data_IF_972590111318
#
_entry.id   IF_972590111318
#
_cell.length_a   1.000
_cell.length_b   1.000
_cell.length_c   1.000
_cell.angle_alpha   90.00
_cell.angle_beta   90.00
_cell.angle_gamma   90.00
#
_symmetry.space_group_name_H-M   'P 1'
#
loop_
_entity.id
_entity.type
_entity.pdbx_description
1 polymer ?
#
# COMPACT_ATOMS: atom_id res chain seq x y z
N UNK A 1 -20.27 9.70 15.96
CA UNK A 1 -19.99 9.18 14.93
C UNK A 1 -19.90 8.89 14.41
N UNK A 2 -20.36 9.09 12.59
CA UNK A 2 -20.34 7.85 11.62
C UNK A 2 -18.47 7.04 11.68
N UNK A 3 -18.55 5.97 12.42
CA UNK A 3 -17.44 5.25 12.76
C UNK A 3 -16.98 5.00 10.91
N UNK A 4 -15.94 4.88 10.62
CA UNK A 4 -15.52 4.52 9.33
C UNK A 4 -16.10 3.07 8.96
N UNK A 5 -16.91 3.31 7.80
CA UNK A 5 -17.73 1.95 7.84
C UNK A 5 -16.92 0.62 7.03
N UNK A 6 -16.22 -0.41 7.60
CA UNK A 6 -15.06 -0.87 7.10
C UNK A 6 -15.99 -1.85 6.19
N UNK A 7 -15.41 -2.02 5.04
CA UNK A 7 -15.88 -3.21 3.94
C UNK A 7 -14.84 -3.81 3.40
N UNK A 8 -15.78 -4.96 3.64
CA UNK A 8 -14.61 -5.99 2.19
C UNK A 8 -14.67 -5.64 1.17
N UNK A 9 -13.57 -5.67 0.06
CA UNK A 9 -13.73 -5.41 -1.30
C UNK A 9 -13.22 -6.40 -1.89
N UNK A 10 -13.41 -6.55 -3.10
CA UNK A 10 -12.80 -7.53 -4.20
C UNK A 10 -11.98 -6.87 -4.66
N UNK A 11 -10.80 -7.32 -5.34
CA UNK A 11 -9.63 -6.96 -5.63
C UNK A 11 -9.12 -8.13 -6.94
N UNK A 12 -8.42 -7.81 -8.22
CA UNK A 12 -7.85 -8.79 -8.74
C UNK A 12 -9.37 -9.16 -9.89
N UNK A 13 -10.59 -8.78 -10.29
CA UNK A 13 -11.73 -9.31 -10.72
C UNK A 13 -11.63 -9.99 -9.80
N UNK A 14 -11.79 -10.20 -8.10
CA UNK A 14 -12.12 -10.62 -7.06
C UNK A 14 -11.76 -12.09 -6.60
N UNK A 15 -10.63 -12.22 -7.44
CA UNK A 15 -9.96 -13.11 -6.85
C UNK A 15 -9.28 -13.48 -5.83
N UNK A 16 -9.30 -12.02 -5.72
CA UNK A 16 -8.37 -11.28 -3.73
C UNK A 16 -9.48 -10.50 -2.95
N UNK A 17 -9.37 -10.48 -1.57
CA UNK A 17 -9.65 -9.44 -1.10
C UNK A 17 -9.08 -9.13 -0.06
N UNK A 18 -9.49 -7.83 0.02
CA UNK A 18 -8.92 -6.86 1.28
C UNK A 18 -10.31 -5.86 2.57
N UNK A 19 -10.14 -5.85 3.43
CA UNK A 19 -10.75 -5.08 3.98
C UNK A 19 -10.53 -4.01 4.39
N UNK A 20 -11.08 -2.46 4.10
CA UNK A 20 -10.50 -0.96 4.67
C UNK A 20 -11.53 -0.19 4.53
N UNK A 21 -11.23 1.12 4.86
CA UNK A 21 -13.05 1.83 5.05
C UNK A 21 -13.59 2.55 3.55
N UNK A 22 -15.03 2.58 3.64
CA UNK A 22 -15.26 2.92 2.70
C UNK A 22 -14.97 4.44 1.79
N UNK A 23 -14.24 4.83 2.65
CA UNK A 23 -13.90 6.46 2.36
C UNK A 23 -12.72 6.28 1.62
N UNK A 24 -12.12 5.19 0.87
CA UNK A 24 -11.14 4.92 -0.52
C UNK A 24 -12.24 4.83 -1.68
N UNK A 25 -11.53 5.46 -2.37
CA UNK A 25 -12.25 5.51 -3.44
C UNK A 25 -11.58 4.25 -4.45
N UNK A 26 -11.89 4.03 -5.49
CA UNK A 26 -11.14 3.04 -6.58
C UNK A 26 -10.60 4.39 -7.38
N UNK A 27 -9.13 4.28 -7.84
CA UNK A 27 -8.64 5.37 -8.93
C UNK A 27 -8.82 4.92 -10.51
N UNK A 28 -9.26 3.18 -10.46
CA UNK A 28 -9.33 2.83 -12.15
C UNK A 28 -11.07 3.78 -12.87
N UNK A 29 -11.55 4.01 -11.84
CA UNK A 29 -12.65 5.13 -12.15
C UNK A 29 -12.67 6.87 -13.12
N UNK A 30 -11.03 6.59 -12.38
CA UNK A 30 -9.94 8.29 -12.87
C UNK A 30 -9.31 8.31 -14.22
N UNK A 31 -7.88 7.09 -13.80
CA UNK A 31 -6.85 6.83 -14.63
C UNK A 31 -7.17 4.80 -14.70
N UNK A 32 -5.87 5.14 -15.69
CA UNK A 32 -5.79 3.70 -15.77
C UNK A 32 -4.50 3.74 -15.30
N UNK A 33 -5.07 2.22 -14.38
CA UNK A 33 -3.73 1.41 -13.45
C UNK A 33 -3.52 -0.23 -14.36
N UNK A 34 -2.20 -0.23 -14.39
CA UNK A 34 -1.45 -1.01 -14.75
C UNK A 34 -2.70 -2.45 -14.32
N UNK A 35 -2.71 -3.45 -14.75
CA UNK A 35 -3.46 -4.87 -14.78
C UNK A 35 -3.32 -5.34 -12.85
N UNK A 36 -1.90 -5.45 -13.02
CA UNK A 36 -1.16 -6.16 -11.49
C UNK A 36 -1.16 -4.88 -10.52
N UNK A 37 -1.75 -4.01 -10.45
CA UNK A 37 -1.99 -2.94 -9.71
C UNK A 37 -3.56 -2.69 -9.70
N UNK A 38 -4.27 -2.46 -8.10
CA UNK A 38 -5.16 -2.01 -7.28
C UNK A 38 -4.77 -0.61 -6.70
N UNK A 39 -5.38 0.15 -7.21
CA UNK A 39 -5.14 1.85 -6.62
C UNK A 39 -6.62 2.55 -5.63
N UNK A 40 -5.97 2.39 -4.21
CA UNK A 40 -7.42 3.55 -3.60
C UNK A 40 -6.68 4.85 -3.39
N UNK A 41 -7.78 5.59 -3.23
CA UNK A 41 -7.45 6.97 -2.23
C UNK A 41 -8.83 7.61 -1.52
N UNK A 42 -8.54 8.08 -0.42
CA UNK A 42 -9.12 9.03 0.28
C UNK A 42 -9.02 10.85 0.26
N UNK A 43 -9.81 11.04 -0.84
CA UNK A 43 -9.48 12.47 -1.84
C UNK A 43 -9.97 13.45 -0.45
N UNK A 44 -9.94 13.51 0.89
CA UNK A 44 -10.11 14.47 1.44
C UNK A 44 -9.46 14.16 2.81
N UNK A 45 -7.99 13.73 2.78
CA UNK A 45 -6.68 13.56 3.50
C UNK A 45 -5.39 13.01 2.60
N UNK A 46 -5.79 12.96 1.92
CA UNK A 46 -4.99 12.55 0.27
C UNK A 46 -4.04 11.33 1.18
N UNK A 47 -4.70 10.41 1.45
CA UNK A 47 -4.22 9.05 1.61
C UNK A 47 -4.40 8.35 0.97
N UNK A 48 -3.58 7.13 0.18
CA UNK A 48 -3.72 6.46 -0.69
C UNK A 48 -3.68 4.90 -0.01
N UNK A 49 -3.85 3.52 -0.54
CA UNK A 49 -3.66 2.10 -0.11
C UNK A 49 -3.62 1.50 -1.77
N UNK A 50 -2.34 0.66 -1.83
CA UNK A 50 -2.38 0.17 -2.74
C UNK A 50 -1.95 -0.82 -2.98
N UNK A 51 -2.48 -2.27 -3.73
CA UNK A 51 -1.62 -3.60 -4.00
C UNK A 51 -0.91 -3.37 -5.05
N UNK A 52 -0.33 -4.19 -5.22
CA UNK A 52 0.35 -4.53 -6.32
C UNK A 52 1.13 -6.25 -6.18
N UNK A 53 0.66 -6.48 -7.57
CA UNK A 53 1.44 -8.16 -7.31
C UNK A 53 2.93 -8.18 -8.42
N UNK A 54 3.79 -8.51 -7.65
CA UNK A 54 5.20 -8.60 -8.81
C UNK A 54 5.48 -10.29 -8.52
N UNK A 55 6.49 -10.14 -9.09
CA UNK A 55 7.27 -11.66 -9.21
C UNK A 55 8.25 -11.54 -7.89
N UNK A 56 8.53 -12.85 -7.35
CA UNK A 56 8.87 -12.98 -6.63
C UNK A 56 10.26 -12.92 -6.40
N UNK A 57 10.88 -12.06 -5.48
CA UNK A 57 12.14 -11.27 -5.90
C UNK A 57 13.19 -12.36 -4.45
N UNK A 58 13.46 -13.86 -5.50
CA UNK A 58 14.53 -14.16 -5.41
C UNK A 58 16.18 -14.27 -4.70
N UNK A 59 15.95 -13.05 -4.80
CA UNK A 59 17.37 -12.07 -3.75
C UNK A 59 17.23 -11.71 -2.79
N UNK A 60 15.59 -11.74 -2.32
CA UNK A 60 15.90 -11.16 -1.20
C UNK A 60 15.18 -12.06 -0.07
N UNK A 61 16.03 -12.19 1.01
CA UNK A 61 15.22 -12.93 2.15
C UNK A 61 13.69 -12.81 2.52
N UNK A 62 13.24 -13.48 3.01
CA UNK A 62 12.18 -13.23 4.14
C UNK A 62 12.06 -12.05 4.83
N UNK A 63 13.14 -12.29 5.92
CA UNK A 63 13.31 -10.81 6.85
C UNK A 63 14.22 -10.08 6.14
N UNK A 64 13.21 -8.91 6.12
CA UNK A 64 13.61 -7.20 5.70
C UNK A 64 13.06 -7.25 4.49
N UNK A 65 12.25 -8.73 3.42
CA UNK A 65 11.51 -7.98 2.45
C UNK A 65 11.04 -7.03 2.52
N UNK A 66 9.91 -6.68 3.14
CA UNK A 66 9.35 -4.98 3.49
C UNK A 66 9.98 -3.80 3.20
N UNK A 67 11.61 -4.04 3.61
CA UNK A 67 12.45 -2.80 4.04
C UNK A 67 13.42 -2.88 2.78
N UNK A 68 13.54 -3.68 2.03
CA UNK A 68 13.78 -3.77 0.79
C UNK A 68 12.99 -2.88 -0.27
N UNK A 69 11.72 -3.52 -0.46
CA UNK A 69 10.52 -3.17 -1.35
C UNK A 69 10.72 -1.51 -1.08
N UNK A 70 10.03 -1.04 0.43
CA UNK A 70 10.65 0.61 0.88
C UNK A 70 11.20 1.19 0.33
N UNK A 71 12.52 0.80 0.27
CA UNK A 71 13.73 0.90 -0.37
C UNK A 71 13.89 1.15 -1.70
N UNK A 72 13.28 0.22 -2.40
CA UNK A 72 12.67 0.27 -3.62
C UNK A 72 12.69 1.27 -4.24
N UNK A 73 10.77 1.57 -3.53
CA UNK A 73 10.19 2.42 -3.74
C UNK A 73 10.73 4.15 -3.94
N UNK A 74 11.39 3.82 -2.76
CA UNK A 74 12.16 5.12 -2.85
C UNK A 74 13.06 5.40 -3.45
N UNK A 75 14.06 4.55 -4.11
CA UNK A 75 14.69 4.98 -5.07
C UNK A 75 13.78 5.53 -6.86
N UNK A 76 12.73 4.28 -6.89
CA UNK A 76 11.98 5.08 -7.55
C UNK A 76 11.75 6.59 -8.32
N UNK A 77 11.42 7.20 -6.66
CA UNK A 77 10.58 8.05 -6.30
C UNK A 77 11.98 9.32 -6.24
N UNK A 78 12.71 8.97 -6.64
CA UNK A 78 14.00 10.14 -6.47
C UNK A 78 14.10 10.49 -4.84
N UNK A 79 13.70 9.71 -4.17
CA UNK A 79 13.23 10.20 -3.04
C UNK A 79 14.53 10.42 -2.01
N UNK A 80 15.66 11.42 -1.77
CA UNK A 80 16.17 11.38 -1.11
C UNK A 80 16.37 11.77 0.28
N UNK A 81 16.63 11.23 1.18
CA UNK A 81 16.19 11.17 2.63
C UNK A 81 15.20 10.05 3.23
N UNK A 82 15.45 8.99 2.01
CA UNK A 82 13.80 7.68 3.14
C UNK A 82 14.74 7.68 4.06
N UNK A 83 14.14 7.70 4.97
CA UNK A 83 14.35 6.81 6.59
C UNK A 83 13.30 5.90 7.09
N UNK A 84 13.74 4.83 7.50
CA UNK A 84 13.07 3.70 7.96
C UNK A 84 12.80 3.84 9.90
N UNK A 85 11.68 3.79 9.94
CA UNK A 85 10.91 4.39 11.06
C UNK A 85 10.93 3.11 12.30
N UNK A 86 10.14 2.09 11.26
CA UNK A 86 9.75 0.86 11.84
C UNK A 86 9.69 -0.23 10.43
N UNK A 87 10.04 -1.69 11.33
CA UNK A 87 10.38 -3.03 10.64
C UNK A 87 9.85 -3.75 11.55
N UNK A 88 8.91 -5.22 10.73
CA UNK A 88 8.38 -5.65 11.79
C UNK A 88 9.69 -7.33 11.88
N UNK A 89 9.50 -8.32 12.79
CA UNK A 89 9.66 -9.83 12.18
C UNK A 89 9.07 -10.63 11.23
N UNK A 90 9.38 -11.89 10.80
CA UNK A 90 8.88 -12.41 9.93
C UNK A 90 7.67 -13.23 10.64
N UNK A 91 6.72 -12.91 10.24
CA UNK A 91 5.43 -13.59 10.55
C UNK A 91 4.40 -14.87 9.08
N UNK A 92 4.47 -15.67 9.40
CA UNK A 92 3.37 -16.94 8.56
C UNK A 92 2.33 -16.63 8.90
N UNK A 93 1.77 -16.32 7.94
CA UNK A 93 0.04 -16.44 7.60
C UNK A 93 -1.05 -17.81 7.44
N UNK A 94 -0.58 -18.68 8.50
CA UNK A 94 -1.58 -19.77 8.29
C UNK A 94 -3.13 -20.04 7.89
N UNK A 95 -3.66 -18.56 7.84
CA UNK A 95 -4.88 -18.72 7.25
C UNK A 95 -4.68 -18.35 5.70
N UNK A 96 -3.45 -17.59 4.98
CA UNK A 96 -3.61 -17.69 3.92
C UNK A 96 -2.44 -18.30 3.60
N UNK A 97 -2.76 -19.91 2.41
CA UNK A 97 -1.74 -20.87 2.48
C UNK A 97 -2.47 -21.17 1.18
N UNK A 98 -1.50 -21.73 0.21
CA UNK A 98 -1.58 -22.25 -1.33
C UNK A 98 -1.16 -23.91 -0.92
N UNK A 99 -1.81 -25.00 -1.36
CA UNK A 99 -1.42 -26.25 -0.93
C UNK A 99 -0.99 -25.90 0.56
N UNK A 100 0.01 -26.63 0.79
CA UNK A 100 0.58 -26.79 2.15
C UNK A 100 2.05 -25.47 2.81
N UNK A 101 1.79 -24.78 2.03
CA UNK A 101 2.98 -23.05 2.16
C UNK A 101 1.83 -22.52 2.53
N UNK A 102 2.22 -21.97 3.62
CA UNK A 102 1.77 -20.48 4.36
C UNK A 102 2.72 -19.33 3.46
N UNK A 103 1.60 -18.03 3.69
CA UNK A 103 2.46 -17.00 3.17
C UNK A 103 3.34 -16.51 3.76
N UNK A 104 4.43 -15.65 3.75
CA UNK A 104 5.10 -14.99 4.74
C UNK A 104 5.49 -13.34 4.50
N UNK A 105 4.90 -12.97 5.69
CA UNK A 105 4.82 -11.78 5.70
C UNK A 105 5.76 -10.79 6.53
N UNK A 106 5.75 -9.64 5.63
CA UNK A 106 6.54 -8.54 6.58
C UNK A 106 6.42 -7.33 6.15
N UNK A 107 6.43 -6.51 7.47
CA UNK A 107 6.05 -5.03 7.15
C UNK A 107 7.05 -4.03 7.82
N UNK A 108 7.03 -2.66 6.70
CA UNK A 108 7.95 -1.85 7.28
C UNK A 108 7.39 -0.61 7.51
N UNK A 109 7.73 0.73 7.86
CA UNK A 109 7.21 1.88 7.80
C UNK A 109 8.33 2.79 7.56
N UNK A 110 7.89 3.59 6.83
CA UNK A 110 9.22 4.72 6.63
C UNK A 110 8.87 6.40 6.39
N UNK A 111 9.68 7.36 6.44
CA UNK A 111 9.12 8.56 5.78
C UNK A 111 10.29 8.98 4.49
N UNK A 112 9.26 9.69 3.02
CA UNK A 112 10.13 9.85 2.13
C UNK A 112 9.49 11.10 1.78
N UNK A 113 10.07 11.46 0.99
CA UNK A 113 9.51 12.56 -0.08
C UNK A 113 9.35 12.36 -1.22
N UNK A 114 8.24 12.10 -1.90
CA UNK A 114 7.52 11.90 -3.06
C UNK A 114 6.55 12.94 -3.97
N UNK A 115 6.50 12.90 -5.53
CA UNK A 115 5.94 13.66 -6.07
C UNK A 115 5.41 12.65 -6.50
N UNK A 116 3.80 13.75 -6.84
CA UNK A 116 2.31 12.77 -8.11
C UNK A 116 3.19 12.62 -9.09
N UNK A 117 2.69 11.69 -9.74
CA UNK A 117 3.21 11.62 -11.34
C UNK A 117 4.60 12.12 -11.66
N UNK A 118 4.33 12.84 -12.40
CA UNK A 118 5.25 13.45 -13.14
C UNK A 118 5.91 15.20 -13.10
N UNK A 119 5.62 15.47 -11.77
CA UNK A 119 5.27 16.80 -11.32
C UNK A 119 7.11 17.54 -10.56
N UNK A 120 8.15 16.33 -10.77
CA UNK A 120 9.33 16.30 -10.37
C UNK A 120 9.52 17.17 -9.41
N UNK A 121 10.65 17.24 -8.64
CA UNK A 121 11.36 17.14 -7.37
C UNK A 121 10.74 18.33 -6.30
N UNK A 122 10.68 19.61 -6.75
CA UNK A 122 10.08 20.92 -6.41
C UNK A 122 8.91 20.50 -6.03
N UNK A 123 8.14 19.85 -6.25
CA UNK A 123 6.93 19.07 -6.05
C UNK A 123 6.73 18.22 -5.04
N UNK A 124 7.73 17.62 -4.17
CA UNK A 124 7.44 16.68 -3.51
C UNK A 124 6.86 17.09 -2.13
N UNK A 125 6.11 15.93 -1.94
CA UNK A 125 5.51 15.81 -0.48
C UNK A 125 6.22 15.03 0.67
N UNK A 126 6.21 15.66 1.66
CA UNK A 126 6.56 14.71 2.22
C UNK A 126 5.53 13.63 3.30
N UNK A 127 5.68 12.06 3.07
CA UNK A 127 4.94 11.07 3.08
C UNK A 127 5.46 10.32 4.01
N UNK A 128 4.26 9.54 5.26
CA UNK A 128 4.79 8.77 5.89
C UNK A 128 4.32 7.66 5.01
N UNK A 129 5.01 6.54 4.35
CA UNK A 129 4.59 5.23 4.18
C UNK A 129 4.75 3.91 4.67
N UNK A 130 3.71 3.24 5.03
CA UNK A 130 3.50 1.71 5.02
C UNK A 130 3.59 0.99 4.49
N UNK A 131 4.56 -0.44 4.49
CA UNK A 131 3.98 -0.98 3.58
C UNK A 131 4.34 -2.74 3.80
N UNK A 132 3.76 -3.54 3.17
CA UNK A 132 3.88 -5.28 3.89
C UNK A 132 4.26 -5.81 2.55
N UNK A 133 4.97 -7.02 2.32
CA UNK A 133 5.07 -7.97 1.60
C UNK A 133 4.39 -9.09 2.17
N UNK A 134 3.68 -9.44 1.31
CA UNK A 134 3.45 -11.45 1.43
C UNK A 134 3.23 -11.93 0.31
N UNK A 135 4.62 -12.99 1.07
CA UNK A 135 5.28 -13.50 0.03
C UNK A 135 4.26 -14.85 -0.32
N UNK A 136 3.91 -15.05 -1.61
CA UNK A 136 3.32 -16.41 -2.05
C UNK A 136 4.20 -17.18 -2.58
N UNK A 137 4.98 -18.01 -1.84
CA UNK A 137 6.12 -18.60 -2.46
C UNK A 137 5.43 -19.96 -3.72
N UNK A 138 4.69 -20.53 -3.63
CA UNK A 138 4.26 -21.34 -4.43
C UNK A 138 3.81 -21.35 -5.27
N UNK A 139 3.59 -19.92 -5.56
CA UNK A 139 3.00 -19.18 -7.02
C UNK A 139 3.51 -17.92 -7.05
N UNK A 140 5.29 -18.07 -6.88
CA UNK A 140 6.05 -17.45 -7.05
C UNK A 140 5.98 -15.48 -7.25
N UNK A 141 4.84 -15.24 -6.56
CA UNK A 141 4.50 -13.83 -6.26
C UNK A 141 5.02 -13.13 -5.11
N UNK A 142 5.44 -12.12 -5.16
CA UNK A 142 5.74 -11.29 -3.80
C UNK A 142 4.01 -10.17 -3.89
N UNK A 143 3.60 -10.09 -3.40
CA UNK A 143 2.27 -9.32 -2.77
C UNK A 143 2.55 -7.83 -1.83
N UNK A 144 2.75 -6.74 -2.21
CA UNK A 144 3.13 -5.15 -1.88
C UNK A 144 1.88 -4.95 -1.64
N UNK A 145 1.48 -4.45 -0.85
CA UNK A 145 0.73 -3.20 0.33
C UNK A 145 1.29 -2.09 0.57
N UNK A 146 1.09 -1.16 -0.15
CA UNK A 146 1.66 0.48 0.10
C UNK A 146 0.54 1.34 0.52
N UNK A 147 0.52 1.67 2.00
CA UNK A 147 -0.32 2.71 2.57
C UNK A 147 0.18 4.27 2.47
N UNK A 148 -0.20 5.15 1.74
CA UNK A 148 0.58 6.39 2.26
C UNK A 148 -0.28 7.30 2.94
N UNK A 149 0.37 7.95 4.06
CA UNK A 149 -0.19 8.88 4.87
C UNK A 149 0.44 10.43 4.58
N UNK A 150 0.01 11.75 3.91
CA UNK A 150 0.83 12.78 3.80
C UNK A 150 1.12 13.49 5.14
N UNK A 151 2.02 13.56 5.29
CA UNK A 151 2.35 14.60 6.38
C UNK A 151 2.50 16.12 5.96
N UNK A 152 3.24 16.48 4.88
CA UNK A 152 3.05 17.65 4.16
C UNK A 152 3.09 17.94 2.98
N UNK A 153 2.29 18.09 2.74
CA UNK A 153 1.64 18.75 0.73
C UNK A 153 2.12 19.86 0.66
N UNK A 154 3.25 19.88 -0.43
CA UNK A 154 3.85 21.08 -1.36
C UNK A 154 2.97 21.86 -2.26
N UNK A 155 3.09 23.19 -1.91
CA UNK A 155 2.00 24.03 -2.71
C UNK A 155 2.26 23.92 -4.24
N UNK A 156 3.48 23.71 -4.93
CA UNK A 156 3.90 23.00 -5.82
C UNK A 156 2.92 21.68 -6.19
N UNK A 157 2.59 20.73 -5.38
CA UNK A 157 2.13 19.25 -5.47
C UNK A 157 0.54 19.69 -6.01
N UNK A 158 0.05 18.71 -6.71
CA UNK A 158 -1.72 18.86 -7.37
C UNK A 158 -2.87 18.37 -6.77
N UNK A 159 -1.72 17.78 -5.07
CA UNK A 159 -2.65 17.63 -4.10
C UNK A 159 -3.12 18.97 -3.38
N UNK A 160 -2.32 19.81 -3.85
CA UNK A 160 -2.20 21.26 -3.22
C UNK A 160 -3.56 22.01 -3.24
N UNK A 161 -4.30 21.87 -4.48
CA UNK A 161 -5.46 22.09 -5.30
C UNK A 161 -6.45 21.36 -4.42
N UNK A 162 -6.52 19.98 -3.96
CA UNK A 162 -7.68 19.40 -3.30
C UNK A 162 -7.79 19.80 -2.01
N UNK A 163 -6.44 19.60 -1.42
CA UNK A 163 -6.57 19.25 0.30
C UNK A 163 -5.99 20.26 0.85
N UNK A 164 -5.10 21.67 0.05
CA UNK A 164 -4.73 22.81 0.78
C UNK A 164 -2.86 22.14 0.77
N UNK A 165 -2.38 23.23 1.00
CA UNK A 165 -0.49 23.18 1.14
C UNK A 165 -0.71 23.65 2.48
N UNK A 166 0.79 22.84 2.92
CA UNK A 166 1.26 22.17 4.24
C UNK A 166 0.74 21.41 4.64
N UNK A 167 1.25 21.95 6.27
CA UNK A 167 0.93 20.55 7.00
C UNK A 167 -0.57 19.66 6.73
N UNK A 168 0.00 18.55 6.68
CA UNK A 168 -1.70 17.41 6.41
C UNK A 168 -1.75 17.12 7.53
N UNK A 169 -3.66 17.30 7.10
CA UNK A 169 -4.52 16.62 8.56
C UNK A 169 -4.67 15.28 8.18
N UNK A 170 -3.70 14.42 9.39
CA UNK A 170 -4.38 13.06 9.45
C UNK A 170 -5.98 12.85 9.62
N UNK A 171 -6.12 11.90 9.13
CA UNK A 171 -7.46 11.64 8.85
C UNK A 171 -8.23 10.76 10.62
N UNK A 172 -7.26 10.76 11.33
CA UNK A 172 -7.59 10.24 12.61
C UNK A 172 -7.46 11.57 13.23
N UNK A 173 -7.24 12.86 12.77
CA UNK A 173 -7.88 14.12 13.31
C UNK A 173 -8.78 14.55 13.16
N UNK A 174 -9.58 13.79 11.96
CA UNK A 174 -11.03 14.44 11.24
C UNK A 174 -11.84 13.04 12.30
N UNK A 175 -11.59 12.06 13.40
CA UNK A 175 -12.42 11.21 13.95
C UNK A 175 -12.37 10.00 12.78
N UNK A 176 -11.68 9.85 12.13
CA UNK A 176 -11.90 8.86 11.22
C UNK A 176 -11.00 7.66 11.25
N UNK A 177 -11.01 6.31 11.06
CA UNK A 177 -9.75 5.42 10.79
C UNK A 177 -8.45 5.60 10.66
N UNK A 178 -7.41 6.22 11.75
CA UNK A 178 -6.27 6.32 11.49
C UNK A 178 -5.19 5.14 10.00
N UNK A 179 -4.22 5.79 9.11
CA UNK A 179 -3.92 5.06 7.67
C UNK A 179 -3.19 3.93 8.73
N UNK A 180 -2.44 3.83 10.15
CA UNK A 180 -1.67 2.61 10.31
C UNK A 180 -2.74 1.66 10.31
N UNK A 181 -4.05 1.88 11.21
CA UNK A 181 -5.12 0.80 11.32
C UNK A 181 -5.62 0.28 10.34
N UNK A 182 -6.13 1.73 9.13
CA UNK A 182 -5.78 0.99 7.30
C UNK A 182 -5.46 -0.26 7.02
N UNK A 183 -3.64 0.31 7.01
CA UNK A 183 -2.58 -0.61 6.61
C UNK A 183 -2.70 -2.15 7.28
N UNK A 184 -2.54 -2.01 8.96
CA UNK A 184 -2.99 -3.19 9.47
C UNK A 184 -4.13 -4.23 9.19
N UNK A 185 -5.29 -3.40 9.02
CA UNK A 185 -6.34 -3.76 8.38
C UNK A 185 -6.38 -4.76 7.41
N UNK A 186 -5.65 -3.88 6.12
CA UNK A 186 -6.07 -4.37 4.50
C UNK A 186 -4.95 -5.03 4.91
N UNK A 187 -3.56 -5.57 5.32
CA UNK A 187 -2.72 -6.71 5.54
C UNK A 187 -3.55 -7.89 6.15
N UNK A 188 -4.28 -7.61 7.45
CA UNK A 188 -4.53 -9.02 7.97
C UNK A 188 -6.00 -9.43 7.46
N UNK A 189 -6.88 -8.58 6.77
CA UNK A 189 -7.94 -9.24 5.96
C UNK A 189 -7.72 -9.87 4.49
N UNK A 190 -6.24 -10.00 4.17
CA UNK A 190 -5.67 -10.14 3.00
C UNK A 190 -6.20 -11.54 2.76
N UNK A 191 -6.70 -12.10 1.68
CA UNK A 191 -7.03 -13.35 1.40
C UNK A 191 -7.30 -13.41 -0.17
N UNK A 192 -6.83 -14.67 -0.52
CA UNK A 192 -6.65 -15.35 -2.45
C UNK A 192 -7.98 -15.82 -1.95
N UNK A 193 -9.14 -15.67 -2.73
CA UNK A 193 -10.25 -16.50 -3.37
C UNK A 193 -10.51 -17.32 -4.16
N UNK A 194 -9.59 -16.80 -5.14
CA UNK A 194 -9.09 -18.07 -6.87
C UNK A 194 -7.51 -17.67 -6.63
N UNK A 195 -7.16 -18.86 -6.50
CA UNK A 195 -5.79 -19.02 -6.87
C UNK A 195 -5.07 -19.03 -8.39
N UNK A 196 -6.25 -19.61 -9.06
CA UNK A 196 -6.18 -19.62 -10.88
C UNK A 196 -5.58 -17.94 -11.42
N UNK A 197 -5.54 -17.08 -9.93
CA UNK A 197 -5.17 -15.63 -11.00
C UNK A 197 -3.34 -15.57 -11.06
N UNK A 198 -3.19 -16.85 -10.19
CA UNK A 198 -1.27 -16.64 -10.56
C UNK A 198 -0.92 -18.17 -11.40
N UNK A 199 -1.97 -18.84 -12.04
CA UNK A 199 -1.33 -19.89 -12.97
C UNK A 199 -1.11 -18.94 -14.65
N UNK A 200 -0.03 -19.32 -14.61
CA UNK A 200 0.66 -18.90 -16.05
C UNK A 200 0.02 -19.42 -17.38
N UNK A 201 -1.05 -20.08 -17.26
CA UNK A 201 -2.15 -20.35 -18.09
C UNK A 201 -3.57 -20.49 -18.50
N UNK A 202 -3.63 -19.05 -19.18
CA UNK A 202 -5.07 -19.01 -19.83
C UNK A 202 -4.41 -18.31 -20.50
#
# INVERSE_FOLDING_TARGET
>A
MPEDQFVERALFGGAIASAFPLRFQDISNVREVPDNQEGFVDPTHDESLIFELLELKAGVADNGSATWFLQDLAREQDAEGNVVIEQSGVFQAEGLRFRNMPAVVTTAVGQMAISKGRQGREAQNLVRVYLANIRLKEVETDVVIVANEPIYTNPLSESASAVGAGLAVPAAQSGRMAMAEVFRNAVSSFKVNDWSLFDAAA
#
